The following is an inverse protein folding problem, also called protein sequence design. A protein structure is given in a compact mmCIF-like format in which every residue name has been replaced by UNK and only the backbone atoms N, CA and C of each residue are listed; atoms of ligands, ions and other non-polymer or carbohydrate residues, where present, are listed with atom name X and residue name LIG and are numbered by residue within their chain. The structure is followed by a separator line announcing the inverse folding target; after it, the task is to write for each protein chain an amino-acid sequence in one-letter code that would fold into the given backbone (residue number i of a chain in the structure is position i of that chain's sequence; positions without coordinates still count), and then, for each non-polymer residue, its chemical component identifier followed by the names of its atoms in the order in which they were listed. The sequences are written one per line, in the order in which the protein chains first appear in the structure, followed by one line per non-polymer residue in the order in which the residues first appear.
data_IF_532739428089
#
_entry.id   IF_532739428089
#
_cell.length_a   1.000
_cell.length_b   1.000
_cell.length_c   1.000
_cell.angle_alpha   90.00
_cell.angle_beta   90.00
_cell.angle_gamma   90.00
#
_symmetry.space_group_name_H-M   'P 1'
#
loop_
_entity.id
_entity.type
_entity.pdbx_description
1 polymer ?
#
# COMPACT_ATOMS: atom_id res chain seq x y z
N UNK A 1 -8.75 -4.10 -3.60
CA UNK A 1 -9.35 -3.53 -3.03
C UNK A 1 -9.04 -1.87 -3.42
N UNK A 2 -9.88 -0.62 -3.52
CA UNK A 2 -9.44 0.33 -4.24
C UNK A 2 -9.66 1.24 -3.27
N UNK A 3 -8.09 2.10 -3.29
CA UNK A 3 -8.17 3.10 -2.22
C UNK A 3 -8.64 4.46 -2.24
N UNK A 4 -9.07 4.51 -3.74
CA UNK A 4 -9.95 5.70 -4.12
C UNK A 4 -9.16 6.77 -4.50
N UNK A 5 -9.80 7.94 -5.39
CA UNK A 5 -8.78 9.45 -5.43
C UNK A 5 -9.02 10.21 -4.20
N UNK A 6 -7.91 10.55 -3.63
CA UNK A 6 -7.67 12.05 -2.84
C UNK A 6 -6.90 13.34 -3.19
N UNK A 7 -7.50 13.78 -2.80
CA UNK A 7 -6.68 15.31 -3.25
C UNK A 7 -5.73 15.30 -2.62
N UNK A 8 -4.60 15.93 -2.82
CA UNK A 8 -3.47 16.38 -1.70
C UNK A 8 -2.30 17.28 -2.37
N UNK A 9 -2.76 18.85 -1.82
CA UNK A 9 -2.21 19.69 -1.94
C UNK A 9 -2.52 20.36 -3.57
N UNK A 10 -4.24 20.12 -3.77
CA UNK A 10 -4.46 20.39 -5.11
C UNK A 10 -4.20 19.12 -6.30
N UNK A 11 -3.88 18.35 -5.66
CA UNK A 11 -3.56 17.15 -6.94
C UNK A 11 -4.33 16.03 -6.48
N UNK A 12 -4.91 15.62 -7.68
CA UNK A 12 -5.44 14.32 -7.56
C UNK A 12 -4.52 12.86 -7.56
N UNK A 13 -4.42 11.79 -6.35
CA UNK A 13 -3.67 11.23 -6.87
C UNK A 13 -4.65 9.41 -6.36
N UNK A 14 -4.37 8.69 -7.22
CA UNK A 14 -5.40 7.64 -7.45
C UNK A 14 -4.82 6.37 -6.48
N UNK A 15 -5.22 5.95 -5.47
CA UNK A 15 -4.58 4.66 -4.39
C UNK A 15 -4.99 3.65 -4.82
N UNK A 16 -4.36 2.40 -5.24
CA UNK A 16 -4.76 1.04 -5.76
C UNK A 16 -4.33 0.35 -4.40
N UNK A 17 -5.03 -0.79 -4.33
CA UNK A 17 -4.80 -1.86 -3.59
C UNK A 17 -4.81 -3.32 -3.74
N UNK A 18 -3.56 -3.97 -3.60
CA UNK A 18 -3.66 -5.45 -4.10
C UNK A 18 -3.53 -6.61 -2.91
N UNK A 19 -4.33 -7.24 -2.46
CA UNK A 19 -4.15 -8.43 -1.66
C UNK A 19 -4.08 -9.34 -1.87
N UNK A 20 -3.12 -10.52 -1.12
CA UNK A 20 -3.50 -12.09 -1.51
C UNK A 20 -5.04 -12.26 -1.30
N UNK A 21 -5.84 -11.82 -0.37
CA UNK A 21 -7.33 -11.69 -0.01
C UNK A 21 -7.17 -13.68 0.30
N UNK A 22 -7.23 -13.88 1.53
CA UNK A 22 -7.30 -14.95 2.68
C UNK A 22 -8.72 -15.52 2.07
N UNK A 23 -8.58 -16.56 1.76
CA UNK A 23 -9.79 -17.91 1.49
C UNK A 23 -9.96 -19.07 2.58
N UNK A 24 -8.41 -18.26 3.25
CA UNK A 24 -7.95 -19.12 4.60
C UNK A 24 -8.66 -18.59 5.77
N UNK A 25 -8.88 -19.19 6.79
CA UNK A 25 -9.74 -19.81 7.75
C UNK A 25 -8.32 -19.24 8.60
N UNK A 26 -6.87 -18.98 8.15
CA UNK A 26 -6.18 -18.81 8.60
C UNK A 26 -5.59 -17.06 8.90
N UNK A 27 -6.37 -16.05 8.37
CA UNK A 27 -6.24 -14.93 8.23
C UNK A 27 -4.92 -13.73 9.28
N UNK A 28 -4.07 -14.52 9.09
CA UNK A 28 -2.72 -13.50 10.37
C UNK A 28 -1.70 -12.93 9.26
N UNK A 29 -1.56 -13.02 8.36
CA UNK A 29 -0.48 -12.62 7.33
C UNK A 29 -0.87 -11.81 6.08
N UNK A 30 -2.02 -11.15 6.24
CA UNK A 30 -2.43 -10.68 4.24
C UNK A 30 -1.01 -9.73 3.96
N UNK A 31 -0.54 -9.59 2.35
CA UNK A 31 0.49 -9.38 2.04
C UNK A 31 -0.57 -8.26 1.21
N UNK A 32 -0.17 -6.52 1.47
CA UNK A 32 -0.74 -5.63 0.68
C UNK A 32 0.18 -4.96 -0.28
N UNK A 33 -0.23 -4.95 -1.44
CA UNK A 33 0.54 -4.00 -2.53
C UNK A 33 -0.22 -2.95 -2.46
N UNK A 34 0.32 -1.56 -2.36
CA UNK A 34 0.14 -0.33 -2.31
C UNK A 34 0.37 0.38 -3.27
N UNK A 35 -0.04 0.97 -4.31
CA UNK A 35 -0.04 1.37 -5.89
C UNK A 35 -0.78 2.60 -5.47
N UNK A 36 0.29 3.90 -6.16
CA UNK A 36 0.21 5.37 -6.21
C UNK A 36 0.48 5.67 -7.30
N UNK A 37 -1.02 6.59 -8.04
CA UNK A 37 -1.09 6.97 -9.35
C UNK A 37 -1.38 8.48 -9.37
N UNK A 38 -0.27 9.35 -10.45
CA UNK A 38 -0.73 10.01 -10.59
C UNK A 38 -1.98 10.78 -11.41
N UNK A 39 -2.97 11.73 -11.61
CA UNK A 39 -3.89 11.79 -12.47
C UNK A 39 -4.13 11.23 -13.65
N UNK A 40 -2.90 10.92 -14.58
CA UNK A 40 -2.59 10.86 -15.68
C UNK A 40 -2.38 9.13 -15.74
N UNK A 41 -2.34 8.52 -14.62
CA UNK A 41 -2.29 6.88 -14.39
C UNK A 41 -0.71 6.41 -14.16
N UNK A 42 -0.19 7.65 -14.26
CA UNK A 42 1.58 7.29 -13.86
C UNK A 42 1.87 6.50 -12.58
N UNK A 43 2.35 5.21 -12.32
CA UNK A 43 2.96 4.24 -11.33
C UNK A 43 4.16 6.04 -10.77
N UNK A 44 3.11 6.42 -9.14
CA UNK A 44 4.40 7.31 -8.83
C UNK A 44 4.89 6.46 -7.70
N UNK A 45 4.23 5.52 -6.90
CA UNK A 45 4.93 4.95 -5.55
C UNK A 45 4.33 3.57 -5.73
N UNK A 46 5.36 2.21 -5.53
CA UNK A 46 4.94 0.92 -4.58
C UNK A 46 5.56 0.66 -3.81
N UNK A 47 4.31 0.10 -2.83
CA UNK A 47 4.82 -0.20 -1.81
C UNK A 47 3.95 -1.73 -1.33
N UNK A 48 5.03 -2.47 -0.72
CA UNK A 48 4.51 -3.90 -0.30
C UNK A 48 4.41 -3.81 1.26
N UNK A 49 3.25 -4.19 1.92
CA UNK A 49 3.21 -4.57 3.58
C UNK A 49 2.47 -5.75 3.96
N UNK A 50 2.17 -5.92 5.15
CA UNK A 50 1.43 -7.03 5.43
C UNK A 50 0.48 -6.35 6.63
N UNK A 51 -0.25 -7.20 6.74
CA UNK A 51 -1.28 -6.12 7.70
C UNK A 51 -2.24 -7.78 8.36
N UNK A 52 -2.91 -7.94 9.64
CA UNK A 52 -3.32 -8.74 10.49
C UNK A 52 -4.44 -8.39 10.54
N UNK A 53 -6.02 -9.33 10.10
CA UNK A 53 -7.05 -8.73 10.27
C UNK A 53 -7.69 -9.21 11.27
N UNK A 54 -6.99 -10.29 11.97
CA UNK A 54 -7.65 -10.75 13.30
C UNK A 54 -7.56 -9.98 14.53
N UNK A 55 -6.71 -9.08 14.33
CA UNK A 55 -6.74 -7.93 15.70
C UNK A 55 -7.73 -6.61 15.50
N UNK A 56 -8.70 -7.24 15.76
CA UNK A 56 -9.82 -5.74 16.60
C UNK A 56 -10.94 -6.05 15.59
N UNK A 57 -12.03 -5.72 16.24
CA UNK A 57 -13.30 -5.16 15.96
C UNK A 57 -13.14 -3.63 15.59
N UNK A 58 -12.04 -3.22 15.46
CA UNK A 58 -11.77 -1.47 15.39
C UNK A 58 -11.00 -1.35 13.93
N UNK A 59 -11.88 -1.20 13.35
CA UNK A 59 -11.45 -0.80 11.41
C UNK A 59 -10.83 0.35 11.75
N UNK A 60 -9.54 0.25 11.80
CA UNK A 60 -7.83 0.70 11.55
C UNK A 60 -8.20 0.81 10.11
N UNK A 61 -8.27 2.22 9.87
CA UNK A 61 -8.39 2.46 8.12
C UNK A 61 -7.08 1.46 7.63
N UNK A 62 -6.61 1.11 6.40
CA UNK A 62 -5.34 0.32 6.56
C UNK A 62 -4.34 1.54 5.77
N UNK A 63 -5.08 2.47 5.40
CA UNK A 63 -4.77 4.07 4.93
C UNK A 63 -5.20 5.13 5.66
N UNK A 64 -4.45 5.63 6.65
CA UNK A 64 -4.84 7.26 6.61
C UNK A 64 -3.88 8.16 6.32
N UNK A 65 -5.02 9.28 5.58
CA UNK A 65 -4.47 10.30 5.19
C UNK A 65 -4.30 11.81 5.72
N UNK A 66 -2.67 12.19 6.15
CA UNK A 66 -2.69 12.73 7.13
C UNK A 66 -2.39 14.40 6.16
N UNK A 67 -2.73 15.39 5.65
CA UNK A 67 -2.63 16.41 4.78
C UNK A 67 -1.47 16.00 3.45
N UNK A 68 -0.33 15.75 3.47
CA UNK A 68 0.49 15.18 2.52
C UNK A 68 1.28 14.26 2.98
N UNK A 69 0.93 13.67 3.75
CA UNK A 69 1.66 11.67 4.23
C UNK A 69 0.56 11.17 4.03
N UNK A 70 0.77 9.87 4.04
CA UNK A 70 -0.36 8.74 3.91
C UNK A 70 0.52 7.49 5.01
N UNK A 71 -0.32 7.52 5.68
CA UNK A 71 0.08 6.23 7.07
C UNK A 71 -0.29 5.34 6.69
N UNK A 72 0.61 3.91 6.53
CA UNK A 72 0.41 2.77 6.89
C UNK A 72 0.87 1.67 7.47
N UNK A 73 -0.44 0.29 7.56
CA UNK A 73 0.76 -0.27 8.98
C UNK A 73 1.35 -1.70 8.12
N UNK A 74 2.92 -1.86 8.85
CA UNK A 74 3.72 -2.93 8.32
C UNK A 74 4.07 -3.80 9.01
N UNK A 75 3.32 -4.64 9.24
CA UNK A 75 3.98 -5.73 10.13
C UNK A 75 4.65 -6.41 9.76
N UNK A 76 5.60 -6.43 9.06
CA UNK A 76 7.00 -6.88 8.65
C UNK A 76 7.93 -6.15 9.22
N UNK A 77 8.20 -5.58 9.61
CA UNK A 77 9.28 -4.71 10.62
C UNK A 77 8.92 -4.57 12.60
N UNK A 78 9.06 -5.34 13.29
CA UNK A 78 9.25 -5.55 14.11
C UNK A 78 9.23 -4.20 15.31
N UNK A 79 10.25 -3.47 14.63
CA UNK A 79 10.65 -2.15 15.77
C UNK A 79 9.78 -1.23 15.24
N UNK A 80 8.97 -1.05 13.58
CA UNK A 80 8.34 0.19 13.85
C UNK A 80 6.96 -0.03 12.71
N UNK A 81 5.84 -1.00 13.22
CA UNK A 81 5.04 -0.77 12.13
C UNK A 81 4.07 0.15 11.44
N UNK A 82 4.53 1.50 12.00
CA UNK A 82 3.71 2.74 11.47
C UNK A 82 4.58 2.86 10.29
N UNK A 83 3.90 3.42 9.10
CA UNK A 83 5.20 3.80 8.22
C UNK A 83 4.47 4.96 7.37
N UNK A 84 5.06 5.82 6.82
CA UNK A 84 4.86 6.69 6.14
C UNK A 84 5.32 6.98 4.77
N UNK A 85 4.19 7.48 3.78
CA UNK A 85 4.47 7.66 2.77
C UNK A 85 4.55 9.14 2.03
N UNK A 86 5.17 10.18 2.28
CA UNK A 86 5.09 11.68 1.49
C UNK A 86 4.56 11.58 0.14
N UNK A 87 3.82 12.86 0.10
CA UNK A 87 3.13 12.85 -1.25
C UNK A 87 3.44 14.64 -1.72
N UNK A 88 3.95 14.85 -2.96
CA UNK A 88 4.17 13.84 -4.01
C UNK A 88 5.33 12.68 -3.22
N UNK A 89 5.87 11.93 -4.18
CA UNK A 89 6.69 10.73 -3.50
C UNK A 89 7.75 11.22 -4.51
N UNK A 90 9.38 11.05 -4.12
CA UNK A 90 10.34 11.92 -4.61
C UNK A 90 10.61 10.90 -5.94
N UNK A 91 11.63 11.39 -6.76
CA UNK A 91 11.39 10.78 -8.38
C UNK A 91 12.41 9.27 -7.75
N UNK A 92 13.37 9.26 -6.68
CA UNK A 92 13.50 7.83 -5.97
C UNK A 92 13.08 6.88 -5.86
N UNK A 93 11.82 7.36 -5.27
CA UNK A 93 10.11 6.57 -5.00
C UNK A 93 9.92 6.08 -6.58
N UNK A 94 9.69 6.63 -7.65
CA UNK A 94 9.60 6.61 -8.90
C UNK A 94 10.09 5.55 -9.30
N UNK A 95 11.41 6.47 -9.05
CA UNK A 95 12.50 4.72 -10.28
C UNK A 95 12.02 3.41 -9.44
N UNK A 96 12.36 3.72 -7.88
CA UNK A 96 12.14 2.28 -7.16
C UNK A 96 10.76 1.59 -7.73
N UNK A 97 9.78 2.42 -7.76
CA UNK A 97 8.50 1.84 -8.39
C UNK A 97 8.16 1.30 -9.74
N UNK A 98 9.12 1.33 -10.81
CA UNK A 98 9.21 0.77 -11.65
C UNK A 98 10.64 -0.35 -12.09
N UNK A 99 11.52 -0.22 -11.25
CA UNK A 99 12.48 -0.95 -11.10
C UNK A 99 11.65 -2.85 -10.85
N UNK A 100 11.91 -3.82 -11.00
CA UNK A 100 11.83 -4.91 -10.85
C UNK A 100 12.64 -5.27 -9.41
N UNK A 101 11.78 -5.62 -8.38
CA UNK A 101 12.91 -5.77 -6.75
C UNK A 101 13.10 -6.81 -7.25
N UNK A 102 14.53 -7.57 -7.53
CA UNK A 102 15.30 -8.67 -7.64
C UNK A 102 15.26 -9.43 -6.68
N UNK A 103 15.02 -9.04 -5.46
CA UNK A 103 15.14 -9.42 -3.86
C UNK A 103 13.49 -10.06 -3.52
N UNK A 104 12.68 -10.14 -3.63
CA UNK A 104 11.35 -11.15 -3.27
C UNK A 104 11.11 -12.03 -4.75
N UNK A 105 11.42 -13.23 -4.53
CA UNK A 105 11.41 -14.23 -5.30
C UNK A 105 9.95 -14.90 -4.41
N UNK A 106 9.27 -14.50 -3.24
CA UNK A 106 8.17 -15.38 -3.23
C UNK A 106 6.92 -14.64 -3.50
N UNK A 107 6.13 -14.76 -4.30
CA UNK A 107 5.31 -14.24 -5.37
C UNK A 107 3.95 -15.45 -4.77
N UNK A 108 3.36 -14.99 -3.55
CA UNK A 108 1.96 -15.24 -3.35
C UNK A 108 0.96 -13.84 -4.20
N UNK A 109 0.56 -14.67 -5.02
CA UNK A 109 -0.38 -13.99 -6.14
C UNK A 109 -1.41 -12.80 -5.71
N UNK A 110 -0.80 -11.85 -5.51
CA UNK A 110 -1.80 -10.31 -5.10
C UNK A 110 -2.49 -10.70 -5.86
N UNK A 111 -4.34 -10.38 -5.67
CA UNK A 111 -5.66 -10.48 -6.25
C UNK A 111 -5.34 -8.77 -6.44
N UNK A 112 -5.04 -8.36 -7.45
CA UNK A 112 -5.74 -6.92 -7.86
C UNK A 112 -7.35 -7.22 -8.83
N UNK A 113 -8.53 -7.54 -8.19
CA UNK A 113 -9.60 -6.82 -8.45
C UNK A 113 -9.17 -5.86 -9.66
N UNK A 114 -9.96 -6.09 -10.81
CA UNK A 114 -9.62 -5.06 -11.90
C UNK A 114 -10.19 -3.77 -12.03
#
# INVERSE_FOLDING_TARGET
MDGGVKNMNGVPYRFKMCGTGGNDQDATNDNIELRVFSEKGELLARRYFSVNWHHGKHLHPPLSYEGNLVRYIDLTDESNYTKHLKIPPSKWDWLRARLPLFSRLHYKTLICNK
#
